data_IF_388033149637
#
_entry.id   IF_388033149637
#
_cell.length_a   1.000
_cell.length_b   1.000
_cell.length_c   1.000
_cell.angle_alpha   90.00
_cell.angle_beta   90.00
_cell.angle_gamma   90.00
#
_symmetry.space_group_name_H-M   'P 1'
#
loop_
_entity.id
_entity.type
_entity.pdbx_description
1 polymer ?
#
# COMPACT_ATOMS: atom_id res chain seq x y z
N UNK A 1 4.18 -3.28 -2.36
CA UNK A 1 4.06 -1.72 -2.55
C UNK A 1 5.13 -1.25 -2.68
N UNK A 2 4.32 -0.45 -4.09
CA UNK A 2 5.51 0.28 -5.66
C UNK A 2 4.77 0.63 -6.89
N UNK A 3 5.45 1.50 -7.26
CA UNK A 3 4.61 1.98 -8.64
C UNK A 3 3.46 3.29 -8.82
N UNK A 4 3.39 3.81 -9.54
CA UNK A 4 2.25 4.92 -9.91
C UNK A 4 1.63 4.40 -11.11
N UNK A 5 0.13 4.38 -10.95
CA UNK A 5 -0.77 3.38 -12.25
C UNK A 5 -1.38 4.44 -13.01
N UNK A 6 -1.97 5.45 -14.03
CA UNK A 6 -1.03 3.97 -15.08
C UNK A 6 0.20 4.11 -15.45
N UNK A 7 0.74 5.40 -14.87
CA UNK A 7 2.27 5.76 -14.85
C UNK A 7 3.04 6.78 -14.03
N UNK A 8 4.29 6.62 -13.87
CA UNK A 8 4.48 7.76 -13.17
C UNK A 8 6.16 7.18 -12.27
N UNK A 9 6.40 7.79 -11.13
CA UNK A 9 7.75 7.66 -10.46
C UNK A 9 7.31 7.28 -8.82
N UNK A 10 7.91 6.17 -8.25
CA UNK A 10 7.37 5.78 -7.01
C UNK A 10 8.93 5.38 -6.17
N UNK A 11 8.76 5.84 -4.50
CA UNK A 11 10.02 5.87 -3.90
C UNK A 11 10.91 4.89 -3.91
N UNK A 12 10.41 3.37 -3.72
CA UNK A 12 10.13 1.94 -4.08
C UNK A 12 11.53 1.61 -5.10
N UNK A 13 10.77 2.10 -5.96
CA UNK A 13 11.35 1.52 -7.76
C UNK A 13 12.16 2.88 -8.04
N UNK A 14 12.95 3.67 -7.52
CA UNK A 14 13.38 5.04 -7.82
C UNK A 14 14.78 4.90 -6.90
N UNK A 15 14.83 4.74 -5.30
CA UNK A 15 15.47 5.10 -4.80
C UNK A 15 16.90 4.40 -4.57
N UNK A 16 16.44 3.32 -4.11
CA UNK A 16 17.75 2.37 -4.00
C UNK A 16 18.60 1.77 -4.99
N UNK A 17 17.63 0.98 -5.97
CA UNK A 17 18.40 0.21 -7.08
C UNK A 17 17.30 -0.07 -8.21
N UNK A 18 17.19 1.44 -8.96
CA UNK A 18 16.11 1.33 -10.35
C UNK A 18 16.31 0.21 -10.99
N UNK A 19 17.60 -0.57 -11.23
CA UNK A 19 17.66 -1.36 -12.17
C UNK A 19 17.08 -2.81 -11.88
N UNK A 20 17.30 -3.24 -9.90
CA UNK A 20 16.98 -4.28 -9.45
C UNK A 20 14.84 -4.43 -9.68
N UNK A 21 14.46 -3.12 -9.20
CA UNK A 21 13.28 -3.18 -9.04
C UNK A 21 12.72 -3.38 -10.66
N UNK A 22 13.05 -2.96 -11.90
CA UNK A 22 13.21 -2.83 -13.08
C UNK A 22 13.61 -4.42 -13.29
N UNK A 23 14.51 -5.45 -13.21
CA UNK A 23 15.16 -6.84 -13.18
C UNK A 23 13.86 -7.65 -12.60
N UNK A 24 12.97 -7.44 -11.43
CA UNK A 24 11.74 -8.11 -10.81
C UNK A 24 11.46 -8.17 -11.28
N UNK A 25 10.66 -6.86 -11.79
CA UNK A 25 8.87 -6.37 -12.25
C UNK A 25 8.95 -7.04 -13.72
N UNK A 26 9.98 -7.38 -14.10
CA UNK A 26 10.00 -7.41 -15.86
C UNK A 26 9.97 -8.59 -15.94
N UNK A 27 10.83 -9.57 -15.08
CA UNK A 27 10.93 -10.81 -15.17
C UNK A 27 10.68 -11.78 -14.40
N UNK A 28 10.23 -11.52 -13.07
CA UNK A 28 8.85 -12.33 -12.15
C UNK A 28 8.37 -13.30 -12.94
N UNK A 29 8.31 -14.90 -12.41
CA UNK A 29 7.54 -15.34 -13.57
C UNK A 29 6.46 -15.51 -12.51
N UNK A 30 6.05 -15.24 -11.51
CA UNK A 30 5.03 -15.07 -10.63
C UNK A 30 3.93 -14.30 -10.81
N UNK A 31 2.55 -14.08 -10.13
CA UNK A 31 1.83 -13.38 -9.91
C UNK A 31 2.23 -12.02 -9.23
N UNK A 32 2.27 -10.60 -9.53
CA UNK A 32 2.17 -9.66 -8.89
C UNK A 32 1.47 -8.88 -8.69
N UNK A 33 0.92 -8.19 -7.81
CA UNK A 33 0.07 -7.27 -7.38
C UNK A 33 0.83 -6.05 -6.65
N UNK A 34 0.52 -4.46 -7.41
CA UNK A 34 0.89 -3.06 -6.82
C UNK A 34 0.19 -3.25 -6.24
N UNK A 35 0.30 -2.20 -5.16
CA UNK A 35 -0.24 -1.10 -4.86
C UNK A 35 0.05 0.05 -4.78
N UNK A 36 -0.12 1.16 -5.59
CA UNK A 36 0.80 2.42 -5.97
C UNK A 36 -0.24 3.23 -5.16
N UNK A 37 1.00 4.32 -5.65
CA UNK A 37 0.55 5.62 -5.29
C UNK A 37 -0.59 6.48 -4.66
N UNK A 38 -1.37 6.28 -5.76
CA UNK A 38 -2.84 6.75 -6.14
C UNK A 38 -3.58 6.67 -5.10
N UNK A 39 -3.22 5.61 -4.52
CA UNK A 39 -4.39 5.15 -3.57
C UNK A 39 -3.35 5.29 -2.19
N UNK A 40 -2.19 4.98 -2.56
CA UNK A 40 -1.60 5.65 -0.75
C UNK A 40 -1.82 6.73 -0.03
N UNK A 41 -1.70 7.63 -1.35
CA UNK A 41 -1.35 9.07 -0.83
C UNK A 41 -2.44 9.68 -0.30
N UNK A 42 -3.74 9.52 -0.78
CA UNK A 42 -5.25 9.87 -0.29
C UNK A 42 -5.73 9.05 0.42
N UNK A 43 -5.09 7.77 0.90
CA UNK A 43 -5.82 6.95 2.39
C UNK A 43 -4.67 7.47 3.44
N UNK A 44 -5.56 8.12 4.34
CA UNK A 44 -4.78 8.58 5.11
C UNK A 44 -5.30 7.61 6.68
N UNK A 45 -4.39 7.13 7.24
CA UNK A 45 -4.18 6.21 8.88
C UNK A 45 -3.40 6.49 9.84
N UNK A 46 -3.71 6.17 10.75
CA UNK A 46 -2.89 6.00 12.00
C UNK A 46 -3.06 7.35 13.03
N UNK A 47 -3.65 8.35 11.91
CA UNK A 47 -4.22 9.44 13.27
C UNK A 47 -5.25 9.30 14.65
N UNK A 48 -6.45 8.72 14.10
CA UNK A 48 -7.55 8.55 15.04
C UNK A 48 -6.64 7.12 16.06
N UNK A 49 -6.01 6.20 15.75
CA UNK A 49 -5.03 5.07 16.88
C UNK A 49 -4.20 5.70 17.24
N UNK A 50 -3.40 6.62 17.57
CA UNK A 50 -2.54 7.54 18.22
C UNK A 50 -3.05 8.13 19.15
N UNK A 51 -4.15 8.42 18.83
CA UNK A 51 -5.29 9.43 20.03
C UNK A 51 -5.60 8.16 21.13
N UNK A 52 -6.55 7.09 20.68
CA UNK A 52 -7.10 6.01 20.88
C UNK A 52 -6.73 4.75 21.86
N UNK A 53 -5.31 4.31 20.73
CA UNK A 53 -4.62 3.38 21.45
C UNK A 53 -4.57 3.21 23.03
N UNK A 54 -4.17 2.00 23.44
CA UNK A 54 -3.60 1.82 24.84
C UNK A 54 -2.38 3.07 25.12
N UNK A 55 -2.28 3.42 26.42
CA UNK A 55 -0.73 4.62 27.00
C UNK A 55 0.30 3.67 26.64
N UNK A 56 0.22 2.41 26.46
CA UNK A 56 1.73 1.95 27.05
C UNK A 56 1.83 0.58 25.57
N UNK A 57 0.73 0.64 24.36
CA UNK A 57 1.29 0.23 23.01
C UNK A 57 2.36 1.01 22.56
N UNK A 58 3.57 -0.08 21.95
CA UNK A 58 4.41 0.41 21.49
C UNK A 58 4.26 0.62 20.08
N UNK A 59 3.45 0.57 19.48
CA UNK A 59 2.98 0.96 18.18
C UNK A 59 2.64 2.10 18.12
N UNK A 60 1.45 2.75 19.35
CA UNK A 60 1.27 3.52 19.13
C UNK A 60 2.63 4.67 19.85
N UNK A 61 3.45 4.34 20.48
CA UNK A 61 4.59 5.68 20.32
C UNK A 61 5.32 5.69 19.65
N UNK A 62 5.38 4.60 18.37
CA UNK A 62 6.37 4.63 17.61
C UNK A 62 5.65 5.14 16.26
N UNK A 63 4.24 5.47 16.28
CA UNK A 63 3.66 6.32 15.37
C UNK A 63 3.30 7.73 16.18
N UNK A 64 3.28 7.85 17.24
CA UNK A 64 3.20 9.40 17.86
C UNK A 64 4.70 9.83 17.29
N UNK A 65 5.92 9.48 17.60
CA UNK A 65 7.06 10.22 17.25
C UNK A 65 6.84 10.12 15.57
N UNK A 66 6.59 9.01 14.84
CA UNK A 66 6.47 9.21 13.46
C UNK A 66 5.86 10.58 12.63
N UNK A 67 4.42 10.56 13.06
CA UNK A 67 3.58 11.36 12.44
C UNK A 67 3.09 12.34 13.64
N UNK A 68 3.38 12.33 14.62
CA UNK A 68 2.68 13.21 15.58
C UNK A 68 1.40 12.73 16.19
N UNK A 69 0.76 12.94 17.35
CA UNK A 69 -0.56 12.30 17.87
C UNK A 69 -1.53 12.94 16.86
N UNK A 70 -2.74 12.75 16.30
CA UNK A 70 -3.75 12.93 15.86
C UNK A 70 -3.63 13.10 14.84
N UNK A 71 -2.48 13.44 13.74
CA UNK A 71 -1.99 13.36 12.47
C UNK A 71 -1.94 12.09 11.62
N UNK A 72 -2.55 12.05 10.65
CA UNK A 72 -2.69 10.87 10.00
C UNK A 72 -1.73 11.04 8.28
N UNK A 73 -0.88 9.78 8.42
CA UNK A 73 -0.04 9.82 7.24
C UNK A 73 -0.81 8.72 5.95
N UNK A 74 -0.09 9.04 4.81
CA UNK A 74 -0.15 8.16 3.79
C UNK A 74 -0.29 6.69 4.32
N UNK A 75 -0.99 5.61 3.25
CA UNK A 75 -1.44 4.61 4.24
C UNK A 75 -0.73 3.73 3.33
N UNK A 76 0.06 3.82 1.82
CA UNK A 76 0.72 2.36 1.21
C UNK A 76 1.21 1.12 1.94
N UNK A 77 2.27 1.33 2.60
CA UNK A 77 2.19 -0.14 3.33
C UNK A 77 1.15 -0.85 4.21
N UNK A 78 0.67 -0.35 4.99
CA UNK A 78 -1.02 -0.41 5.44
C UNK A 78 -1.63 -0.95 4.42
N UNK A 79 -1.87 -0.45 3.42
CA UNK A 79 -3.01 -1.05 2.56
C UNK A 79 -2.05 -2.21 1.85
N UNK A 80 -1.30 -2.25 1.32
CA UNK A 80 -0.14 -3.40 0.98
C UNK A 80 -0.75 -4.78 1.64
N UNK A 81 -0.47 -4.82 3.15
CA UNK A 81 -0.59 -5.34 4.07
C UNK A 81 -2.27 -5.81 4.59
N UNK A 82 -3.38 -4.84 4.40
CA UNK A 82 -4.15 -5.18 4.54
C UNK A 82 -4.32 -6.31 3.38
N UNK A 83 -4.15 -5.88 1.75
CA UNK A 83 -4.63 -6.68 0.56
C UNK A 83 -3.77 -8.23 0.78
N UNK A 84 -2.95 -8.45 1.50
CA UNK A 84 -2.13 -9.54 1.77
C UNK A 84 -2.90 -10.48 2.86
N UNK A 85 -3.47 -9.78 3.92
CA UNK A 85 -4.54 -10.56 4.69
C UNK A 85 -5.60 -11.18 4.55
N UNK A 86 -6.46 -9.95 3.24
CA UNK A 86 -7.85 -10.47 3.23
C UNK A 86 -7.90 -10.16 1.33
N UNK A 87 -6.89 -10.33 0.51
CA UNK A 87 -7.02 -10.12 -1.01
C UNK A 87 -7.87 -8.88 -1.01
N UNK A 88 -8.53 -8.83 -1.88
CA UNK A 88 -9.71 -7.68 -2.27
C UNK A 88 -10.64 -7.16 -1.16
N UNK A 89 -11.13 -8.03 -0.69
CA UNK A 89 -12.35 -7.54 0.67
C UNK A 89 -13.46 -6.85 -0.09
N UNK A 90 -13.92 -5.57 0.54
CA UNK A 90 -14.72 -5.00 -0.35
C UNK A 90 -13.75 -3.07 0.04
N UNK A 91 -12.40 -3.59 0.06
CA UNK A 91 -11.68 -2.40 -0.06
C UNK A 91 -10.79 -1.87 -1.25
N UNK A 92 -10.92 -3.24 -2.12
CA UNK A 92 -10.09 -3.33 -3.23
C UNK A 92 -10.40 -3.53 -4.46
N UNK A 93 -10.39 -3.38 -5.31
CA UNK A 93 -10.85 -3.69 -6.77
C UNK A 93 -9.45 -3.74 -7.54
N UNK A 94 -9.22 -4.72 -8.50
CA UNK A 94 -8.19 -4.68 -9.67
C UNK A 94 -8.50 -3.70 -10.56
N UNK A 95 -7.56 -2.68 -11.11
CA UNK A 95 -7.96 -2.17 -12.29
C UNK A 95 -7.91 -3.08 -13.20
N UNK A 96 -7.39 -2.00 -14.75
CA UNK A 96 -7.12 -2.95 -16.02
C UNK A 96 -6.35 -4.21 -16.30
N UNK A 97 -6.86 -4.95 -17.13
CA UNK A 97 -5.64 -6.15 -17.62
C UNK A 97 -4.79 -5.02 -18.47
N UNK A 98 -3.25 -5.80 -18.36
CA UNK A 98 -2.21 -5.67 -18.31
C UNK A 98 -1.39 -5.71 -17.42
N UNK A 99 0.12 -5.13 -17.91
CA UNK A 99 1.44 -5.15 -16.87
C UNK A 99 2.00 -4.48 -16.72
N UNK A 100 2.65 -3.70 -15.36
CA UNK A 100 3.79 -3.03 -15.15
C UNK A 100 4.82 -3.01 -16.08
N UNK A 101 5.44 -2.39 -16.70
CA UNK A 101 6.89 -2.28 -17.15
C UNK A 101 7.38 -0.68 -16.48
N UNK A 102 8.87 -1.48 -15.76
CA UNK A 102 9.54 -0.41 -15.28
C UNK A 102 10.54 -0.27 -16.08
N UNK A 103 11.29 0.84 -16.08
CA UNK A 103 12.36 1.45 -17.13
C UNK A 103 13.30 1.65 -15.85
N UNK A 104 14.88 1.29 -16.76
CA UNK A 104 15.77 1.18 -15.91
C UNK A 104 16.23 2.42 -14.90
N UNK A 105 15.39 3.98 -15.13
CA UNK A 105 15.66 4.83 -14.03
C UNK A 105 14.45 4.83 -12.78
N UNK A 106 14.06 3.18 -13.18
CA UNK A 106 12.76 3.03 -12.00
C UNK A 106 11.38 3.98 -12.35
N UNK A 107 11.23 5.00 -13.43
CA UNK A 107 9.96 5.09 -13.53
C UNK A 107 8.90 4.03 -13.96
N UNK A 108 7.85 3.86 -14.03
CA UNK A 108 6.86 2.81 -14.53
C UNK A 108 5.68 3.41 -15.36
N UNK A 109 4.72 2.30 -16.33
CA UNK A 109 4.32 2.41 -16.92
C UNK A 109 3.24 1.25 -17.20
N UNK A 110 1.77 1.15 -16.69
CA UNK A 110 0.72 -0.08 -17.16
C UNK A 110 0.72 -0.14 -18.66
N UNK A 111 1.30 -1.12 -19.03
CA UNK A 111 1.19 -1.15 -20.70
C UNK A 111 -0.10 -2.14 -20.90
N UNK A 112 -1.39 -2.02 -21.31
CA UNK A 112 -2.39 -2.37 -21.41
C UNK A 112 -2.64 -3.45 -22.63
N UNK A 113 -1.18 -4.57 -23.13
CA UNK A 113 -1.14 -5.11 -23.78
C UNK A 113 -1.21 -6.83 -23.37
N UNK A 114 -1.55 -7.69 -23.30
CA UNK A 114 -1.58 -9.03 -23.43
C UNK A 114 0.34 -9.40 -23.15
N UNK A 115 0.99 -9.82 -21.91
CA UNK A 115 1.62 -10.19 -22.25
C UNK A 115 1.23 -11.59 -21.32
N UNK A 116 1.39 -12.76 -22.15
CA UNK A 116 0.42 -13.92 -21.18
C UNK A 116 1.31 -14.77 -20.43
N UNK A 117 2.64 -14.20 -20.23
CA UNK A 117 3.29 -14.29 -18.94
C UNK A 117 3.69 -13.07 -17.99
N UNK A 118 2.69 -12.57 -18.40
CA UNK A 118 2.59 -11.07 -17.06
C UNK A 118 1.55 -11.27 -16.10
N UNK A 119 1.38 -11.71 -15.39
CA UNK A 119 0.15 -12.11 -13.85
C UNK A 119 0.29 -11.01 -13.14
N UNK A 120 0.21 -9.58 -13.75
CA UNK A 120 0.46 -8.38 -13.39
C UNK A 120 -1.24 -8.09 -12.61
N UNK A 121 -1.42 -7.33 -11.59
CA UNK A 121 -2.16 -6.57 -11.37
C UNK A 121 -2.18 -5.55 -10.40
N UNK A 122 -2.64 -4.15 -10.40
CA UNK A 122 -2.70 -3.26 -9.46
C UNK A 122 -4.13 -3.26 -9.08
N UNK A 123 -3.67 -2.39 -7.43
CA UNK A 123 -5.80 -1.82 -6.93
C UNK A 123 -6.13 -1.12 -7.34
N UNK A 124 -6.74 -0.51 -7.12
CA UNK A 124 -8.24 0.64 -7.17
C UNK A 124 -8.34 0.41 -5.64
N UNK A 125 -9.23 1.36 -5.41
CA UNK A 125 -10.11 1.67 -3.99
C UNK A 125 -11.69 1.15 -4.76
N UNK A 126 -12.75 0.49 -4.28
CA UNK A 126 -13.94 -0.02 -4.48
C UNK A 126 -14.99 0.89 -3.59
N UNK A 127 -13.89 1.85 -2.44
CA UNK A 127 -14.62 2.72 -1.61
C UNK A 127 -14.03 4.07 -1.28
N UNK A 128 -14.10 5.29 -0.62
CA UNK A 128 -13.79 6.62 -0.77
C UNK A 128 -12.53 6.35 0.28
N UNK A 129 -11.01 7.07 0.03
CA UNK A 129 -10.46 6.57 0.89
C UNK A 129 -10.34 7.35 2.41
N UNK A 130 -11.24 8.06 2.93
CA UNK A 130 -11.83 8.18 4.13
C UNK A 130 -11.82 6.90 4.93
N UNK A 131 -13.23 6.16 4.01
CA UNK A 131 -13.56 4.51 4.64
C UNK A 131 -12.54 3.95 4.57
N UNK A 132 -11.54 3.65 3.67
CA UNK A 132 -10.45 2.79 3.92
C UNK A 132 -9.02 3.16 4.84
N UNK A 133 -9.20 4.52 5.44
CA UNK A 133 -8.52 4.72 6.30
C UNK A 133 -9.06 4.99 7.66
N UNK A 134 -10.39 4.71 7.50
CA UNK A 134 -11.01 4.71 9.06
C UNK A 134 -11.01 3.03 9.38
N UNK A 135 -11.13 1.98 8.24
CA UNK A 135 -11.20 0.61 8.28
C UNK A 135 -9.37 0.32 8.83
N UNK A 136 -8.64 0.84 8.32
CA UNK A 136 -7.01 0.61 8.96
C UNK A 136 -7.05 1.32 10.40
N UNK A 137 -7.18 2.30 10.83
CA UNK A 137 -7.10 3.01 11.76
C UNK A 137 -8.23 1.91 13.12
N UNK A 138 -9.16 1.00 12.79
CA UNK A 138 -10.11 0.11 13.56
C UNK A 138 -9.48 -0.88 13.41
N UNK A 139 -8.84 -1.45 12.62
CA UNK A 139 -7.78 -2.87 12.86
C UNK A 139 -6.47 -2.33 13.37
N UNK A 140 -5.90 -0.96 13.06
CA UNK A 140 -4.74 -1.04 14.15
C UNK A 140 -5.21 -0.74 15.87
N UNK A 141 -6.76 -0.75 16.30
CA UNK A 141 -6.78 -0.41 17.65
C UNK A 141 -7.33 -1.67 17.84
N UNK A 142 -7.94 -2.46 17.15
CA UNK A 142 -8.29 -3.64 17.62
C UNK A 142 -6.86 -4.55 18.10
N UNK A 143 -5.78 -4.63 17.28
CA UNK A 143 -4.52 -5.15 17.47
C UNK A 143 -3.75 -4.78 18.36
N UNK A 144 -3.82 -3.20 18.80
CA UNK A 144 -3.70 -2.89 20.26
C UNK A 144 -4.35 -2.99 21.75
N UNK A 145 -5.50 -3.08 21.48
CA UNK A 145 -6.65 -3.44 22.61
C UNK A 145 -6.62 -5.26 22.73
N UNK A 146 -6.26 -6.13 21.78
CA UNK A 146 -6.02 -7.34 22.14
C UNK A 146 -4.52 -7.51 22.73
N UNK A 147 -3.87 -6.95 22.48
CA UNK A 147 -2.76 -6.71 23.18
C UNK A 147 -2.17 -6.55 24.19
N UNK A 148 -3.00 -5.49 24.78
CA UNK A 148 -3.38 -5.06 25.93
C UNK A 148 -3.55 -5.92 26.74
N UNK A 149 -4.52 -7.32 26.54
CA UNK A 149 -5.19 -7.80 27.56
C UNK A 149 -4.16 -8.98 28.40
N UNK A 150 -3.28 -9.13 27.31
CA UNK A 150 -1.85 -10.06 27.68
C UNK A 150 -0.47 -9.17 28.44
#
# INVERSE_FOLDING_TARGET
MGGQYPSGHEYNFVKYNATAAAHVVNTWPGCITFCGVEIGDVVLSGGNFTVRAPEKDPVKAAYQWFIGKGNPNGSWDPLTVLYAIQGLGNVFEYGEDGYNYVYPNGTNEWQNTTREDAHHRFLKLQMSPSEAGAILDELFLQGAMAASRH
#
